data_IF_354725085422
#
_entry.id   IF_354725085422
#
_cell.length_a   1.000
_cell.length_b   1.000
_cell.length_c   1.000
_cell.angle_alpha   90.00
_cell.angle_beta   90.00
_cell.angle_gamma   90.00
#
_symmetry.space_group_name_H-M   'P 1'
#
loop_
_entity.id
_entity.type
_entity.pdbx_description
1 polymer ?
#
# COMPACT_ATOMS: atom_id res chain seq x y z
N UNK A 1 -19.01 2.04 -12.40
CA UNK A 1 -18.65 0.94 -12.15
C UNK A 1 -18.13 0.60 -12.52
N UNK A 2 -17.88 -0.10 -12.07
CA UNK A 2 -17.44 -0.38 -12.25
C UNK A 2 -16.14 -1.51 -12.38
N UNK A 3 -16.53 -1.46 -13.02
CA UNK A 3 -15.65 -1.79 -13.26
C UNK A 3 -15.01 -2.73 -13.63
N UNK A 4 -14.47 -2.82 -12.72
CA UNK A 4 -13.66 -3.35 -13.18
C UNK A 4 -12.83 -3.73 -12.12
N UNK A 5 -12.58 -5.36 -12.74
CA UNK A 5 -12.81 -5.77 -11.57
C UNK A 5 -11.18 -5.51 -11.03
N UNK A 6 -10.91 -4.51 -10.54
CA UNK A 6 -10.17 -4.45 -9.56
C UNK A 6 -9.66 -5.41 -8.59
N UNK A 7 -9.76 -6.91 -8.55
CA UNK A 7 -9.51 -8.09 -7.73
C UNK A 7 -8.05 -7.33 -7.07
N UNK A 8 -8.11 -8.66 -5.84
CA UNK A 8 -6.63 -8.51 -5.46
C UNK A 8 -5.61 -8.71 -6.02
N UNK A 9 -5.84 -10.01 -6.76
CA UNK A 9 -5.03 -10.53 -8.00
C UNK A 9 -4.44 -9.64 -8.88
N UNK A 10 -5.53 -8.99 -9.60
CA UNK A 10 -5.25 -7.79 -10.26
C UNK A 10 -4.11 -6.99 -9.88
N UNK A 11 -4.30 -6.10 -8.65
CA UNK A 11 -3.66 -5.57 -7.89
C UNK A 11 -2.22 -5.76 -7.94
N UNK A 12 -2.41 -7.62 -7.14
CA UNK A 12 -0.71 -7.61 -7.37
C UNK A 12 0.10 -8.40 -8.72
N UNK A 13 -1.06 -8.49 -9.56
CA UNK A 13 -0.32 -8.97 -10.85
C UNK A 13 0.82 -7.41 -11.16
N UNK A 14 -0.09 -6.21 -10.97
CA UNK A 14 0.23 -4.96 -11.64
C UNK A 14 1.60 -4.27 -10.38
N UNK A 15 1.25 -4.67 -9.06
CA UNK A 15 2.57 -4.38 -8.16
C UNK A 15 3.73 -5.52 -8.38
N UNK A 16 3.46 -6.88 -8.56
CA UNK A 16 4.94 -7.36 -9.03
C UNK A 16 5.04 -6.62 -10.21
N UNK A 17 4.86 -6.37 -11.39
CA UNK A 17 5.46 -6.44 -12.22
C UNK A 17 5.85 -4.40 -12.34
N UNK A 18 5.80 -3.94 -11.50
CA UNK A 18 6.09 -3.04 -11.60
C UNK A 18 7.50 -2.80 -10.35
N UNK A 19 7.44 -3.75 -8.87
CA UNK A 19 8.81 -3.50 -8.15
C UNK A 19 10.01 -4.70 -9.18
N UNK A 20 9.07 -5.54 -9.80
CA UNK A 20 10.34 -6.21 -10.76
C UNK A 20 11.00 -5.24 -11.70
N UNK A 21 10.29 -4.07 -12.91
CA UNK A 21 10.62 -3.28 -13.64
C UNK A 21 11.35 -1.85 -13.03
N UNK A 22 10.90 -1.78 -11.65
CA UNK A 22 11.80 0.01 -11.10
C UNK A 22 11.25 0.84 -10.98
N UNK A 23 9.02 0.91 -11.78
CA UNK A 23 8.71 1.86 -11.80
C UNK A 23 7.87 2.06 -10.29
N UNK A 24 8.00 0.77 -8.99
CA UNK A 24 7.88 1.41 -7.97
C UNK A 24 8.93 1.09 -7.40
N UNK A 25 9.45 2.57 -6.37
CA UNK A 25 10.89 2.26 -6.00
C UNK A 25 10.38 2.08 -4.72
N UNK A 26 11.04 1.27 -3.88
CA UNK A 26 10.93 1.48 -2.19
C UNK A 26 12.03 2.20 -1.27
N UNK A 27 11.71 3.50 -0.96
CA UNK A 27 12.36 4.31 -0.27
C UNK A 27 13.67 3.75 0.86
N UNK A 28 14.88 4.04 0.66
CA UNK A 28 15.56 3.38 1.56
C UNK A 28 16.13 2.07 2.15
N UNK A 29 15.73 1.24 0.89
CA UNK A 29 16.10 0.08 0.20
C UNK A 29 17.27 0.12 -0.51
N UNK A 30 18.12 -0.81 0.41
CA UNK A 30 19.58 -0.77 -0.13
C UNK A 30 19.71 -2.18 -1.34
N UNK A 31 20.61 -1.83 -2.51
CA UNK A 31 20.84 -2.65 -3.25
C UNK A 31 19.74 -2.97 -4.49
N UNK A 32 19.84 -3.83 -5.52
CA UNK A 32 18.91 -3.48 -6.08
C UNK A 32 18.15 -4.86 -6.12
N UNK A 33 17.09 -4.86 -6.26
CA UNK A 33 16.26 -5.57 -6.71
C UNK A 33 16.32 -7.57 -7.05
N UNK A 34 16.43 -8.41 -6.48
CA UNK A 34 17.31 -9.68 -7.32
C UNK A 34 15.53 -10.32 -6.84
N UNK A 35 15.02 -10.78 -6.36
CA UNK A 35 13.79 -11.51 -6.12
C UNK A 35 12.55 -10.94 -5.99
N UNK A 36 11.68 -11.22 -6.25
CA UNK A 36 10.03 -10.33 -5.74
C UNK A 36 9.22 -11.76 -5.58
N UNK A 37 9.27 -11.95 -4.06
CA UNK A 37 8.12 -13.61 -3.73
C UNK A 37 6.94 -13.12 -3.61
N UNK A 38 5.67 -13.71 -3.90
CA UNK A 38 4.23 -13.50 -3.77
C UNK A 38 3.76 -14.73 -2.44
N UNK A 39 3.29 -13.79 -1.51
CA UNK A 39 2.39 -13.94 -0.86
C UNK A 39 3.39 -14.92 0.78
N UNK A 40 3.87 -14.36 1.36
CA UNK A 40 5.43 -14.92 1.78
C UNK A 40 4.91 -14.62 3.13
N UNK A 41 5.20 -15.71 4.00
CA UNK A 41 4.61 -15.94 5.84
C UNK A 41 5.70 -14.55 6.44
N UNK A 42 4.70 -14.80 7.57
CA UNK A 42 5.94 -13.36 8.43
C UNK A 42 4.78 -13.73 10.39
N UNK A 43 5.42 -14.50 11.21
CA UNK A 43 4.56 -14.87 12.14
C UNK A 43 2.71 -15.28 11.49
N UNK A 44 2.06 -14.51 11.66
CA UNK A 44 0.34 -15.10 11.52
C UNK A 44 -0.18 -14.08 10.09
N UNK A 45 0.55 -13.60 9.67
CA UNK A 45 0.37 -12.80 8.55
C UNK A 45 0.93 -13.37 7.02
N UNK A 46 0.44 -12.96 5.84
CA UNK A 46 0.73 -13.64 4.72
C UNK A 46 1.34 -12.36 3.85
N UNK A 47 2.02 -11.79 3.82
CA UNK A 47 2.28 -10.43 3.13
C UNK A 47 2.01 -10.70 1.88
N UNK A 48 1.90 -9.82 0.98
CA UNK A 48 1.92 -9.58 -0.52
C UNK A 48 3.11 -10.35 -0.92
N UNK A 49 3.76 -8.99 -0.32
CA UNK A 49 5.28 -9.19 -1.37
C UNK A 49 6.79 -9.44 -0.20
N UNK A 50 7.75 -10.25 -0.29
CA UNK A 50 8.41 -10.09 -0.05
C UNK A 50 9.88 -10.10 -1.13
N UNK A 51 11.19 -8.72 -1.12
CA UNK A 51 11.79 -8.39 -2.19
C UNK A 51 12.86 -8.80 -1.10
N UNK A 52 13.75 -9.28 -2.07
CA UNK A 52 15.28 -9.23 -1.49
C UNK A 52 16.31 -8.43 -2.75
N UNK A 53 17.46 -8.08 -2.12
CA UNK A 53 18.80 -7.12 -2.98
C UNK A 53 19.67 -7.85 -2.93
N UNK A 54 20.47 -7.63 -3.97
CA UNK A 54 21.80 -7.95 -3.73
C UNK A 54 22.90 -7.10 -2.55
N UNK A 55 22.17 -6.62 -2.05
CA UNK A 55 22.77 -6.19 -0.74
C UNK A 55 22.44 -6.91 0.29
N UNK A 56 21.71 -8.21 0.20
CA UNK A 56 21.25 -9.07 1.12
C UNK A 56 20.28 -7.95 2.24
N UNK A 57 19.45 -7.32 1.88
CA UNK A 57 18.34 -6.48 2.59
C UNK A 57 16.79 -7.61 2.00
N UNK A 58 16.42 -7.70 3.19
CA UNK A 58 14.88 -8.11 2.66
C UNK A 58 13.47 -7.10 3.28
N UNK A 59 12.64 -7.02 1.82
CA UNK A 59 11.50 -6.25 2.74
C UNK A 59 10.07 -6.65 2.41
N UNK A 60 9.43 -6.42 2.66
CA UNK A 60 7.92 -7.40 2.89
C UNK A 60 6.89 -6.03 2.66
N UNK A 61 6.02 -6.21 1.81
CA UNK A 61 5.28 -5.27 1.21
C UNK A 61 3.98 -5.35 1.16
N UNK A 62 3.19 -4.84 2.08
CA UNK A 62 1.74 -4.71 1.78
C UNK A 62 0.70 -4.23 0.94
N UNK A 63 0.18 -4.85 0.34
CA UNK A 63 -0.81 -3.92 -0.76
C UNK A 63 -2.20 -3.52 -0.48
N UNK A 64 -2.76 -2.05 -0.49
CA UNK A 64 -4.23 -2.32 -0.24
C UNK A 64 -4.35 -1.58 -1.46
N UNK A 65 -5.99 -1.67 -1.88
CA UNK A 65 -6.67 -1.04 -3.14
C UNK A 65 -7.08 0.41 -1.98
N UNK A 66 -6.83 1.56 -2.63
CA UNK A 66 -7.86 2.76 -2.61
C UNK A 66 -8.98 3.12 -3.41
N UNK A 67 -9.96 2.66 -2.98
CA UNK A 67 -10.81 3.11 -3.64
C UNK A 67 -12.10 4.08 -3.39
N UNK A 68 -11.97 4.72 -2.31
CA UNK A 68 -12.90 6.07 -1.98
C UNK A 68 -11.98 7.52 -2.06
N UNK A 69 -12.24 8.34 -2.73
CA UNK A 69 -11.91 9.72 -3.28
C UNK A 69 -13.22 10.89 -2.86
N UNK A 70 -12.40 11.79 -2.18
CA UNK A 70 -13.68 13.30 -2.28
C UNK A 70 -12.01 14.05 -2.81
N UNK A 71 -13.13 15.22 -3.94
CA UNK A 71 -11.80 16.35 -4.13
C UNK A 71 -10.12 16.20 -4.11
N UNK A 72 -10.22 15.20 -5.69
CA UNK A 72 -8.84 14.79 -5.26
C UNK A 72 -8.25 13.88 -4.07
N UNK A 73 -8.59 13.93 -3.02
CA UNK A 73 -7.79 13.04 -1.59
C UNK A 73 -8.39 11.43 -1.75
N UNK A 74 -7.74 10.50 -2.09
CA UNK A 74 -7.60 9.42 -1.92
C UNK A 74 -7.90 8.77 -0.60
N UNK A 75 -8.75 8.20 -0.37
CA UNK A 75 -8.81 7.56 1.92
C UNK A 75 -8.88 5.95 1.94
N UNK A 76 -8.26 5.51 2.51
CA UNK A 76 -8.23 4.04 3.00
C UNK A 76 -8.45 4.03 4.63
N UNK A 77 -9.49 2.83 4.78
CA UNK A 77 -10.36 2.18 4.19
C UNK A 77 -11.56 2.44 4.08
N UNK A 78 -12.39 2.02 2.88
CA UNK A 78 -13.55 2.36 2.91
C UNK A 78 -14.83 1.92 3.62
N UNK A 79 -14.48 0.59 4.45
CA UNK A 79 -15.14 -0.25 5.43
C UNK A 79 -13.97 -0.29 6.47
N UNK A 80 -14.80 -0.65 7.98
CA UNK A 80 -13.86 -1.22 8.91
C UNK A 80 -13.25 -2.45 8.47
N UNK A 81 -11.77 -3.00 8.69
CA UNK A 81 -10.87 -3.87 8.28
C UNK A 81 -10.01 -4.45 9.45
N UNK A 82 -10.30 -5.30 10.06
CA UNK A 82 -9.77 -6.18 10.87
C UNK A 82 -8.39 -6.62 10.72
N UNK A 83 -8.45 -7.09 9.77
CA UNK A 83 -7.53 -7.74 8.58
C UNK A 83 -6.29 -6.86 8.38
N UNK A 84 -7.39 -5.36 7.85
CA UNK A 84 -5.91 -4.53 7.64
C UNK A 84 -4.98 -4.01 9.13
N UNK A 85 -5.59 -4.01 10.25
CA UNK A 85 -5.57 -3.97 11.06
C UNK A 85 -4.63 -4.64 11.75
N UNK A 86 -4.62 -6.10 11.38
CA UNK A 86 -3.59 -6.99 11.93
C UNK A 86 -2.19 -6.66 11.25
N UNK A 87 -2.45 -6.68 9.86
CA UNK A 87 -1.58 -6.50 9.05
C UNK A 87 -0.43 -5.47 9.31
N UNK A 88 -0.92 -4.23 9.29
CA UNK A 88 -0.21 -3.15 9.97
C UNK A 88 0.53 -3.55 11.25
N UNK A 89 0.29 -4.54 12.25
CA UNK A 89 0.53 -4.97 13.93
C UNK A 89 1.73 -5.70 13.56
N UNK A 90 1.34 -6.25 12.35
CA UNK A 90 2.55 -7.92 12.67
C UNK A 90 3.92 -7.02 10.98
N UNK A 91 2.81 -5.71 10.62
CA UNK A 91 4.42 -5.19 9.84
C UNK A 91 5.41 -4.72 10.78
N UNK A 92 4.96 -4.38 12.22
CA UNK A 92 5.74 -3.32 12.95
C UNK A 92 6.61 -4.53 13.53
N UNK A 93 5.91 -5.98 13.98
CA UNK A 93 7.20 -6.71 14.26
C UNK A 93 8.26 -7.04 13.54
N UNK A 94 7.69 -7.23 11.83
CA UNK A 94 9.32 -7.61 10.82
C UNK A 94 9.63 -6.49 10.96
N UNK A 95 9.59 -5.65 10.97
CA UNK A 95 10.45 -3.96 11.24
C UNK A 95 11.41 -4.48 12.31
N UNK A 96 11.15 -5.03 13.40
CA UNK A 96 11.92 -5.56 14.49
C UNK A 96 12.66 -6.43 14.17
N UNK A 97 12.18 -7.45 13.45
CA UNK A 97 13.10 -8.97 13.03
C UNK A 97 14.08 -8.25 12.05
N UNK A 98 14.35 -7.27 11.43
CA UNK A 98 15.24 -6.55 10.47
C UNK A 98 14.44 -6.56 9.08
N UNK A 99 13.25 -6.78 8.88
CA UNK A 99 13.04 -6.53 7.76
C UNK A 99 12.64 -4.98 7.25
N UNK A 100 13.11 -4.42 6.13
CA UNK A 100 12.00 -3.50 5.75
C UNK A 100 10.58 -3.31 5.29
N UNK A 101 9.76 -2.74 5.63
CA UNK A 101 8.52 -2.82 5.51
C UNK A 101 7.93 -2.01 5.22
N UNK A 102 6.51 -1.79 4.24
CA UNK A 102 6.09 -1.03 3.70
C UNK A 102 4.53 -1.43 2.94
N UNK A 103 4.19 -0.52 3.45
CA UNK A 103 2.69 -0.39 2.94
C UNK A 103 2.26 0.29 1.63
N UNK A 104 1.49 -0.30 0.56
CA UNK A 104 1.63 -0.07 -0.71
C UNK A 104 0.12 0.20 -1.50
N UNK A 105 -0.61 2.09 -1.37
CA UNK A 105 -2.08 1.76 -1.68
C UNK A 105 -2.16 1.73 -2.99
N UNK A 106 -2.43 1.08 -3.74
CA UNK A 106 -2.90 1.41 -5.14
C UNK A 106 -3.83 2.46 -5.13
N UNK A 107 -4.04 3.68 -5.79
CA UNK A 107 -5.02 4.53 -6.15
C UNK A 107 -6.19 4.26 -7.23
N UNK A 108 -7.11 3.71 -7.47
CA UNK A 108 -7.56 3.66 -8.44
C UNK A 108 -8.02 4.69 -9.20
N UNK A 109 -7.94 5.72 -8.87
CA UNK A 109 -8.01 7.07 -9.53
C UNK A 109 -6.92 7.67 -10.31
N UNK A 110 -7.07 8.29 -11.30
CA UNK A 110 -5.86 9.23 -12.37
C UNK A 110 -5.91 10.43 -11.14
N UNK A 111 -6.74 11.42 -11.20
CA UNK A 111 -6.49 12.46 -10.84
C UNK A 111 -6.85 12.41 -9.52
N UNK A 112 -5.85 12.33 -8.33
CA UNK A 112 -5.68 11.96 -7.20
C UNK A 112 -4.44 13.06 -6.73
N UNK A 113 -4.33 14.17 -5.94
CA UNK A 113 -3.38 14.84 -5.48
C UNK A 113 -3.09 14.25 -4.20
N UNK A 114 -3.44 13.99 -3.61
CA UNK A 114 -2.69 13.37 -2.20
C UNK A 114 -4.15 11.99 -2.28
N UNK A 115 -2.93 11.33 -0.94
CA UNK A 115 -3.48 9.82 0.02
C UNK A 115 -3.62 10.12 1.16
N UNK A 116 -4.38 9.27 2.06
CA UNK A 116 -4.80 9.52 3.12
C UNK A 116 -5.27 8.04 3.67
N UNK A 117 -5.30 8.29 5.07
CA UNK A 117 -6.25 6.95 5.84
C UNK A 117 -7.42 7.79 6.77
N UNK A 118 -8.69 7.42 6.01
CA UNK A 118 -9.75 7.87 6.94
C UNK A 118 -10.10 7.63 8.23
N UNK A 119 -9.80 8.16 8.71
CA UNK A 119 -9.34 8.30 10.53
C UNK A 119 -10.62 8.26 11.02
N UNK A 120 -11.64 8.91 10.44
CA UNK A 120 -13.29 8.55 10.83
C UNK A 120 -13.64 7.04 10.75
N UNK A 121 -13.66 6.85 9.67
CA UNK A 121 -13.75 5.53 9.29
C UNK A 121 -13.35 4.35 10.56
N UNK A 122 -12.14 4.36 10.75
CA UNK A 122 -11.75 3.01 11.46
C UNK A 122 -10.20 4.04 12.57
N UNK A 123 -10.30 4.71 13.64
CA UNK A 123 -9.95 5.21 14.15
C UNK A 123 -8.63 4.58 14.67
N UNK A 124 -8.96 3.25 15.23
CA UNK A 124 -7.77 2.37 15.45
C UNK A 124 -6.85 2.07 14.12
N UNK A 125 -6.79 2.32 13.43
CA UNK A 125 -6.58 1.45 11.45
C UNK A 125 -5.38 2.83 11.81
N UNK A 126 -5.77 4.06 12.15
CA UNK A 126 -5.16 5.61 11.23
C UNK A 126 -4.25 5.47 12.34
N UNK A 127 -4.55 4.90 13.80
CA UNK A 127 -3.68 5.10 15.00
C UNK A 127 -2.69 4.16 14.82
N UNK A 128 -2.94 3.24 14.13
CA UNK A 128 -1.45 1.88 14.07
C UNK A 128 -0.68 1.82 12.85
N UNK A 129 -1.22 2.68 12.29
CA UNK A 129 -0.55 3.52 10.80
C UNK A 129 0.47 4.74 11.34
N UNK A 130 0.27 5.37 12.23
CA UNK A 130 0.94 6.21 12.60
C UNK A 130 1.68 5.18 13.39
N UNK A 131 1.85 4.89 14.81
CA UNK A 131 2.41 4.21 14.74
C UNK A 131 3.82 2.55 14.29
N UNK A 132 2.89 2.19 13.45
CA UNK A 132 3.84 1.94 12.58
C UNK A 132 4.86 2.76 11.50
N UNK A 133 4.30 3.57 11.23
CA UNK A 133 5.42 4.96 10.59
C UNK A 133 6.51 4.97 11.80
N UNK A 134 6.25 5.67 12.50
CA UNK A 134 7.14 5.87 13.78
C UNK A 134 8.37 4.89 13.90
N UNK A 135 8.10 3.63 13.85
CA UNK A 135 8.66 2.32 13.95
C UNK A 135 9.57 1.94 12.21
N UNK A 136 9.03 3.24 11.42
CA UNK A 136 9.82 2.56 10.23
C UNK A 136 8.98 2.21 9.31
N UNK A 137 8.02 1.70 9.24
CA UNK A 137 7.33 1.26 8.18
C UNK A 137 7.23 1.92 7.44
N UNK A 138 7.28 2.10 6.24
CA UNK A 138 6.91 3.44 4.99
C UNK A 138 5.53 2.76 4.77
N UNK A 139 4.94 4.19 4.22
CA UNK A 139 3.40 4.23 3.31
C UNK A 139 3.73 4.74 2.00
N UNK A 140 3.45 4.25 0.68
CA UNK A 140 3.82 5.11 -0.32
C UNK A 140 2.31 4.55 -0.86
N UNK A 141 1.94 5.59 -2.00
CA UNK A 141 0.50 5.57 -2.70
C UNK A 141 1.30 5.61 -4.20
N UNK A 142 0.10 4.92 -5.01
CA UNK A 142 0.98 5.01 -6.64
C UNK A 142 -0.89 5.27 -7.13
N UNK A 143 -0.62 6.44 -8.24
CA UNK A 143 -2.37 6.22 -8.72
C UNK A 143 -2.17 5.62 -10.02
N UNK A 144 -3.84 5.60 -10.85
CA UNK A 144 -3.94 4.37 -12.13
C UNK A 144 -4.09 5.09 -13.16
N UNK A 145 -3.79 4.60 -14.16
CA UNK A 145 -4.56 5.14 -15.36
C UNK A 145 -5.28 4.28 -16.34
N UNK A 146 -6.26 4.84 -16.06
CA UNK A 146 -8.24 3.45 -15.83
C UNK A 146 -8.51 3.90 -17.32
N UNK A 147 -8.91 2.68 -17.88
CA UNK A 147 -9.63 3.04 -19.10
C UNK A 147 -10.50 1.86 -19.42
N UNK A 148 -11.70 1.64 -20.46
CA UNK A 148 -12.50 0.67 -20.50
C UNK A 148 -11.62 -0.62 -20.42
N UNK A 149 -10.70 -0.47 -20.74
CA UNK A 149 -9.94 -1.95 -21.25
C UNK A 149 -9.08 -2.12 -20.64
N UNK A 150 -8.51 -1.32 -19.57
CA UNK A 150 -6.64 -1.05 -18.97
C UNK A 150 -6.96 -0.42 -17.52
N UNK A 151 -5.86 -0.97 -17.22
CA UNK A 151 -5.16 -0.43 -16.02
C UNK A 151 -3.98 -0.66 -15.84
N UNK A 152 -3.44 0.67 -15.67
CA UNK A 152 -1.60 0.12 -15.38
C UNK A 152 -1.44 1.64 -13.81
N UNK A 153 -0.25 1.11 -13.35
CA UNK A 153 0.28 2.29 -12.47
C UNK A 153 0.41 3.10 -13.08
N UNK A 154 0.40 4.55 -12.62
CA UNK A 154 0.54 5.70 -13.43
C UNK A 154 2.01 6.30 -12.65
N UNK A 155 1.91 6.85 -11.23
CA UNK A 155 2.58 7.68 -10.42
C UNK A 155 2.88 7.32 -9.33
N UNK A 156 3.53 8.02 -8.43
CA UNK A 156 3.84 7.79 -7.33
C UNK A 156 2.70 9.98 -6.54
N UNK A 157 1.86 9.40 -5.65
CA UNK A 157 1.11 10.10 -4.87
C UNK A 157 1.60 10.26 -3.90
N UNK A 158 1.54 11.70 -3.08
CA UNK A 158 1.80 12.06 -1.67
C UNK A 158 1.10 11.35 -1.08
N UNK A 159 1.64 10.33 0.40
CA UNK A 159 1.10 10.17 1.41
C UNK A 159 1.00 11.12 2.34
N UNK A 160 -0.07 11.39 2.99
CA UNK A 160 -0.27 12.08 4.74
C UNK A 160 -1.26 11.70 5.36
N UNK A 161 -0.80 10.78 6.39
CA UNK A 161 -1.70 10.27 7.40
C UNK A 161 -2.52 11.55 8.15
N UNK A 162 -2.31 13.21 7.81
CA UNK A 162 -2.51 14.02 8.71
C UNK A 162 -3.88 14.76 7.92
N UNK A 163 -3.98 14.48 6.73
CA UNK A 163 -4.54 14.85 5.43
C UNK A 163 -6.12 14.92 6.13
N UNK A 164 -6.99 15.94 6.14
CA UNK A 164 -8.35 15.78 6.02
C UNK A 164 -9.05 15.12 4.81
N UNK A 165 -9.68 14.42 5.42
CA UNK A 165 -10.90 13.98 4.72
C UNK A 165 -12.54 14.01 4.44
N UNK A 166 -13.12 14.31 3.40
CA UNK A 166 -14.47 14.46 3.78
C UNK A 166 -15.03 13.02 2.94
N UNK A 167 -15.62 12.32 3.72
CA UNK A 167 -16.40 10.90 3.23
C UNK A 167 -18.05 11.72 2.32
N UNK A 168 -17.61 11.67 0.98
CA UNK A 168 -18.45 11.96 0.11
C UNK A 168 -19.86 10.85 0.22
N UNK A 169 -20.24 9.81 1.19
CA UNK A 169 -20.96 8.55 1.43
C UNK A 169 -21.76 9.04 2.97
N UNK A 170 -20.90 10.17 3.63
CA UNK A 170 -21.43 10.42 4.36
C UNK A 170 -22.96 11.64 4.36
#
# INVERSE_FOLDING_TARGET
STLFPYTTLFRSTLVNEALKNGQIVLPGLVGTIQTVKREQLFAHSKFDFLVETDADEQAFVEVKGMTLENKGIGAFPDAPTLRGLKHVTELMAATKAGYRCYILFVVQFEEIKQATIHQEMQPAFAENVGAAIDQGVQVLAYNCHVTPATIELKSQVTFDLLQAFDDPNK
#
